data_IF_546730802793
#
_entry.id   IF_546730802793
#
_cell.length_a   1.000
_cell.length_b   1.000
_cell.length_c   1.000
_cell.angle_alpha   90.00
_cell.angle_beta   90.00
_cell.angle_gamma   90.00
#
_symmetry.space_group_name_H-M   'P 1'
#
loop_
_entity.id
_entity.type
_entity.pdbx_description
1 polymer ?
#
# COMPACT_ATOMS: atom_id res chain seq x y z
N UNK A 1 -0.96 -1.06 14.40
CA UNK A 1 -1.27 -1.90 12.80
C UNK A 1 -0.59 -3.13 12.65
N UNK A 2 -0.65 -4.49 12.32
CA UNK A 2 -0.67 -5.58 12.47
C UNK A 2 -0.88 -6.32 14.18
N UNK A 3 -1.99 -6.97 14.24
CA UNK A 3 -2.62 -7.49 15.04
C UNK A 3 -1.59 -9.15 14.84
N UNK A 4 -1.27 -9.70 16.13
CA UNK A 4 -0.20 -11.20 15.82
C UNK A 4 -1.14 -12.30 14.93
N UNK A 5 -2.25 -11.87 14.64
CA UNK A 5 -2.90 -12.90 13.47
C UNK A 5 -2.89 -12.32 12.11
N UNK A 6 -2.45 -11.24 11.67
CA UNK A 6 -2.33 -10.43 10.35
C UNK A 6 -1.95 -11.53 9.62
N UNK A 7 -2.51 -11.78 8.29
CA UNK A 7 -1.74 -12.53 7.09
C UNK A 7 -0.85 -11.77 6.46
N UNK A 8 -0.39 -10.40 6.74
CA UNK A 8 0.57 -9.64 6.52
C UNK A 8 1.09 -8.42 7.13
N UNK A 9 2.57 -8.57 7.10
CA UNK A 9 3.08 -7.66 7.91
C UNK A 9 3.75 -6.10 7.03
N UNK A 10 3.86 -4.97 7.68
CA UNK A 10 4.78 -3.82 6.95
C UNK A 10 6.07 -4.65 6.73
N UNK A 11 6.08 -4.05 5.85
CA UNK A 11 7.88 -4.99 5.36
C UNK A 11 8.76 -3.08 5.61
N UNK A 12 7.97 -1.87 4.68
CA UNK A 12 8.71 -0.55 4.91
C UNK A 12 7.41 0.30 5.28
N UNK A 13 8.01 1.76 5.90
CA UNK A 13 6.88 2.49 6.07
C UNK A 13 5.94 2.22 6.78
N UNK A 14 4.48 2.79 7.14
CA UNK A 14 3.44 2.30 8.38
C UNK A 14 2.52 2.06 7.77
N UNK A 15 1.12 1.63 8.62
CA UNK A 15 -0.56 1.60 8.01
C UNK A 15 -0.50 3.03 7.46
N UNK A 16 -1.96 3.29 6.73
CA UNK A 16 -2.56 3.94 6.34
C UNK A 16 -3.54 4.93 7.76
N UNK A 17 -3.08 6.38 7.99
CA UNK A 17 -3.86 7.19 8.83
C UNK A 17 -4.56 8.00 8.23
N UNK A 18 -4.94 8.55 7.30
CA UNK A 18 -6.28 9.39 6.14
C UNK A 18 -6.85 8.85 5.29
N UNK A 19 -7.28 9.26 4.56
CA UNK A 19 -8.45 8.87 3.47
C UNK A 19 -7.85 8.47 2.48
N UNK A 20 -6.41 9.04 2.10
CA UNK A 20 -5.77 9.36 0.86
C UNK A 20 -4.42 8.73 1.14
N UNK A 21 -4.48 7.65 2.01
CA UNK A 21 -3.11 7.30 1.94
C UNK A 21 -3.52 5.37 1.57
N UNK A 22 -2.61 4.75 1.16
CA UNK A 22 -2.52 3.28 0.53
C UNK A 22 -0.91 2.79 1.18
N UNK A 23 -1.42 1.36 1.21
CA UNK A 23 -0.37 0.36 1.52
C UNK A 23 -0.75 -0.72 0.44
N UNK A 24 0.30 -0.96 -0.32
CA UNK A 24 0.65 -1.51 -1.84
C UNK A 24 1.25 -2.96 -1.63
N UNK A 25 1.14 -3.89 -2.22
CA UNK A 25 2.02 -4.80 -1.67
C UNK A 25 2.74 -5.08 -3.04
N UNK A 26 4.85 -5.41 -1.77
CA UNK A 26 5.56 -5.75 -2.40
C UNK A 26 6.03 -6.05 -3.80
N UNK A 27 5.05 -7.00 -4.60
CA UNK A 27 5.47 -7.46 -6.24
C UNK A 27 5.00 -6.08 -6.91
N UNK A 28 3.70 -5.89 -6.58
CA UNK A 28 3.08 -4.52 -7.36
C UNK A 28 4.42 -3.46 -7.27
N UNK A 29 4.46 -3.05 -6.17
CA UNK A 29 5.87 -1.97 -5.74
C UNK A 29 6.39 -2.07 -7.04
N UNK A 30 7.47 -3.31 -6.77
CA UNK A 30 8.62 -3.51 -7.42
C UNK A 30 8.43 -3.30 -8.86
N UNK A 31 7.49 -4.53 -9.59
CA UNK A 31 7.14 -4.37 -10.69
C UNK A 31 6.66 -3.10 -11.61
N UNK A 32 6.28 -1.93 -10.51
CA UNK A 32 5.91 -0.58 -11.51
C UNK A 32 6.78 0.65 -10.84
N UNK A 33 7.29 -0.11 -10.17
CA UNK A 33 8.95 1.20 -9.97
C UNK A 33 8.33 2.31 -8.80
N UNK A 34 7.20 1.83 -7.63
CA UNK A 34 6.63 2.67 -6.67
C UNK A 34 7.11 2.54 -5.57
N UNK A 35 7.39 3.41 -5.09
CA UNK A 35 7.95 3.78 -3.47
C UNK A 35 7.05 4.63 -2.73
N UNK A 36 7.99 4.76 -1.65
CA UNK A 36 7.28 4.89 -0.32
C UNK A 36 6.84 6.64 -0.51
N UNK A 37 5.56 7.36 -0.76
CA UNK A 37 5.72 8.67 -1.13
C UNK A 37 5.34 9.22 -2.25
N UNK A 38 5.20 8.32 -3.27
CA UNK A 38 4.35 8.30 -4.49
C UNK A 38 3.09 8.70 -4.25
N UNK A 39 2.79 9.38 -5.37
CA UNK A 39 0.97 9.41 -5.69
C UNK A 39 0.50 8.48 -6.97
N UNK A 40 -0.24 7.68 -6.30
CA UNK A 40 -0.88 6.51 -7.31
C UNK A 40 -2.00 7.21 -7.40
N UNK A 41 -2.86 6.75 -8.71
CA UNK A 41 -4.37 7.00 -8.99
C UNK A 41 -5.24 5.89 -9.17
N UNK A 42 -6.02 5.73 -8.13
CA UNK A 42 -6.66 4.54 -8.46
C UNK A 42 -8.11 4.95 -8.71
N UNK A 43 -8.23 4.28 -10.50
CA UNK A 43 -9.47 4.82 -10.98
C UNK A 43 -10.70 3.57 -10.97
N UNK A 44 -11.74 4.02 -10.19
CA UNK A 44 -13.01 3.12 -10.35
C UNK A 44 -14.23 3.19 -11.75
N UNK A 45 -15.37 3.01 -11.54
CA UNK A 45 -16.23 3.07 -12.80
C UNK A 45 -16.92 4.41 -12.39
N UNK A 46 -16.59 4.88 -11.71
CA UNK A 46 -17.87 6.03 -10.98
C UNK A 46 -16.54 7.30 -10.37
N UNK A 47 -15.37 7.17 -10.47
CA UNK A 47 -14.34 8.24 -10.33
C UNK A 47 -12.98 7.58 -9.75
N UNK A 48 -12.31 9.03 -10.37
CA UNK A 48 -10.43 8.74 -9.93
C UNK A 48 -9.91 9.21 -8.91
N UNK A 49 -9.26 8.64 -8.31
CA UNK A 49 -8.73 9.12 -7.09
C UNK A 49 -7.38 8.99 -6.78
N UNK A 50 -6.52 9.94 -6.05
CA UNK A 50 -5.43 10.00 -6.05
C UNK A 50 -4.69 9.41 -4.55
N UNK A 51 -3.57 8.85 -4.59
CA UNK A 51 -3.87 8.23 -2.86
C UNK A 51 -1.77 8.34 -2.71
N UNK A 52 -1.69 8.21 -1.64
CA UNK A 52 -0.31 9.05 -1.46
C UNK A 52 0.39 7.21 -0.97
N UNK A 53 1.27 6.79 -1.28
CA UNK A 53 1.86 5.63 -0.80
C UNK A 53 2.95 5.51 0.70
N UNK A 54 1.60 4.83 1.74
CA UNK A 54 2.91 5.16 3.19
C UNK A 54 3.43 3.84 3.46
N UNK A 55 3.71 2.60 2.61
CA UNK A 55 3.69 1.84 3.66
C UNK A 55 3.49 0.49 2.04
N UNK A 56 4.57 -0.68 2.35
CA UNK A 56 4.55 -1.60 1.44
C UNK A 56 4.64 -2.83 2.25
N UNK A 57 3.24 -4.00 1.97
CA UNK A 57 3.23 -4.63 2.73
C UNK A 57 3.83 -5.90 2.26
N UNK A 58 4.23 -7.14 2.70
CA UNK A 58 4.89 -8.93 2.75
C UNK A 58 3.83 -9.81 3.42
N UNK A 59 3.22 -10.21 2.41
CA UNK A 59 2.37 -11.25 2.72
C UNK A 59 2.73 -12.93 3.11
N UNK A 60 2.25 -13.26 4.13
CA UNK A 60 2.79 -14.43 4.52
C UNK A 60 2.63 -15.86 3.96
N UNK A 61 3.53 -15.98 3.05
CA UNK A 61 3.11 -17.12 1.81
C UNK A 61 4.03 -16.81 0.67
N UNK A 62 4.66 -15.60 0.59
CA UNK A 62 5.64 -15.23 -0.67
C UNK A 62 7.28 -15.05 -0.17
#
# INVERSE_FOLDING_TARGET
SGSENSPWSLKEGRGPEGPNEAVIDGASAKKSGIEIGDTITVTTLEQQRDFTIVGIAKFAGS
#
